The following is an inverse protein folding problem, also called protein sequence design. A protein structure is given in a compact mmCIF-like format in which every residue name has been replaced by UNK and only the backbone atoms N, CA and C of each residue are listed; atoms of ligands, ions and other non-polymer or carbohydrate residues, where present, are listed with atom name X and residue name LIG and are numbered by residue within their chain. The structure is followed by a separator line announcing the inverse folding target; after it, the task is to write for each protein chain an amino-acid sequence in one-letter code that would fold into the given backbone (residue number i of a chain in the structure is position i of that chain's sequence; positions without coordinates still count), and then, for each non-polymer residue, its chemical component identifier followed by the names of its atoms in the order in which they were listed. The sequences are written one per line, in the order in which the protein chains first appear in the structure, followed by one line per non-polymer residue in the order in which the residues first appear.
data_IF_842718421735
#
_entry.id   IF_842718421735
#
_cell.length_a   1.000
_cell.length_b   1.000
_cell.length_c   1.000
_cell.angle_alpha   90.00
_cell.angle_beta   90.00
_cell.angle_gamma   90.00
#
_symmetry.space_group_name_H-M   'P 1'
#
loop_
_entity.id
_entity.type
_entity.pdbx_description
1 polymer ?
#
# COMPACT_ATOMS: atom_id res chain seq x y z
N UNK A 1 -13.85 -30.72 -46.55
CA UNK A 1 -13.33 -31.79 -45.05
C UNK A 1 -12.16 -30.53 -44.89
N UNK A 2 -12.30 -29.95 -43.58
CA UNK A 2 -11.00 -29.46 -43.23
C UNK A 2 -10.79 -30.24 -42.20
N UNK A 3 -9.19 -30.97 -42.10
CA UNK A 3 -8.29 -31.64 -41.96
C UNK A 3 -8.66 -31.39 -40.10
N UNK A 4 -8.73 -32.47 -39.75
CA UNK A 4 -8.69 -32.55 -37.56
C UNK A 4 -7.74 -31.28 -37.65
N UNK A 5 -6.66 -31.44 -38.01
CA UNK A 5 -5.46 -29.52 -37.68
C UNK A 5 -5.22 -29.00 -37.81
N UNK A 6 -6.45 -28.63 -38.93
CA UNK A 6 -6.74 -27.40 -39.22
C UNK A 6 -8.11 -26.73 -38.67
N UNK A 7 -8.41 -27.36 -37.53
CA UNK A 7 -9.74 -27.19 -36.63
C UNK A 7 -8.91 -26.48 -35.68
N UNK A 8 -7.74 -27.10 -35.08
CA UNK A 8 -6.75 -26.25 -34.00
C UNK A 8 -6.39 -25.00 -34.34
N UNK A 9 -6.16 -24.67 -35.80
CA UNK A 9 -5.66 -23.26 -36.49
C UNK A 9 -7.20 -22.76 -36.92
N UNK A 10 -8.29 -22.78 -36.35
CA UNK A 10 -9.34 -21.98 -37.19
C UNK A 10 -9.40 -20.58 -35.94
N UNK A 11 -9.31 -19.47 -36.64
CA UNK A 11 -9.50 -18.34 -36.61
C UNK A 11 -10.52 -17.65 -35.26
N UNK A 12 -11.17 -18.76 -34.92
CA UNK A 12 -12.14 -18.28 -34.39
C UNK A 12 -11.85 -18.77 -32.48
N UNK A 13 -10.99 -19.46 -32.41
CA UNK A 13 -10.81 -19.47 -31.04
C UNK A 13 -9.59 -18.03 -30.80
N UNK A 14 -9.87 -17.66 -29.69
CA UNK A 14 -9.09 -16.28 -29.65
C UNK A 14 -8.42 -16.09 -27.73
N UNK A 15 -7.51 -15.69 -27.45
CA UNK A 15 -6.56 -15.75 -26.18
C UNK A 15 -6.65 -13.91 -26.25
N UNK A 16 -7.15 -13.64 -25.40
CA UNK A 16 -6.96 -11.97 -25.08
C UNK A 16 -6.13 -11.56 -23.45
N UNK A 17 -5.17 -10.88 -24.30
CA UNK A 17 -4.22 -10.84 -22.95
C UNK A 17 -3.88 -9.31 -23.45
N UNK A 18 -3.35 -8.27 -22.20
CA UNK A 18 -2.78 -7.07 -21.98
C UNK A 18 -1.36 -7.92 -22.07
N UNK A 19 -0.55 -6.92 -23.16
CA UNK A 19 0.98 -7.26 -23.37
C UNK A 19 1.56 -6.81 -22.12
N UNK A 20 2.41 -7.05 -21.65
CA UNK A 20 3.59 -7.31 -20.37
C UNK A 20 3.08 -7.69 -18.83
N UNK A 21 1.24 -7.83 -19.10
CA UNK A 21 0.70 -8.71 -17.99
C UNK A 21 0.59 -9.92 -17.86
N UNK A 22 0.95 -10.68 -18.37
CA UNK A 22 0.54 -12.06 -18.04
C UNK A 22 1.75 -12.84 -18.73
N UNK A 23 2.11 -14.13 -17.17
CA UNK A 23 2.96 -15.14 -17.57
C UNK A 23 3.42 -15.53 -18.39
N UNK A 24 4.53 -15.45 -19.44
CA UNK A 24 4.43 -16.16 -20.40
C UNK A 24 4.62 -17.72 -20.65
N UNK A 25 5.60 -17.91 -19.79
CA UNK A 25 5.59 -19.36 -19.19
C UNK A 25 4.81 -20.15 -19.28
N UNK A 26 3.18 -19.73 -18.45
CA UNK A 26 2.44 -20.17 -18.11
C UNK A 26 1.51 -20.76 -18.89
N UNK A 27 1.36 -19.32 -19.86
CA UNK A 27 0.62 -19.16 -21.17
C UNK A 27 1.23 -20.33 -22.06
N UNK A 28 2.20 -20.31 -22.67
CA UNK A 28 2.90 -21.19 -23.29
C UNK A 28 2.83 -22.89 -22.97
N UNK A 29 2.82 -23.35 -21.75
CA UNK A 29 2.82 -24.52 -21.44
C UNK A 29 0.79 -25.23 -21.57
N UNK A 30 0.11 -23.75 -21.37
CA UNK A 30 -1.69 -24.07 -21.32
C UNK A 30 -1.61 -23.97 -23.08
N UNK A 31 -1.08 -23.78 -23.98
CA UNK A 31 -1.46 -23.31 -25.36
C UNK A 31 -0.55 -24.73 -25.68
N UNK A 32 0.63 -25.60 -25.47
CA UNK A 32 0.92 -26.74 -25.73
C UNK A 32 0.12 -27.62 -25.43
N UNK A 33 -0.47 -27.56 -24.16
CA UNK A 33 -1.37 -28.41 -23.97
C UNK A 33 -2.48 -28.61 -24.62
N UNK A 34 -2.77 -27.32 -24.94
CA UNK A 34 -4.20 -27.58 -25.45
C UNK A 34 -4.05 -28.01 -27.06
N UNK A 35 -2.89 -27.34 -27.55
CA UNK A 35 -2.87 -28.06 -28.87
C UNK A 35 -2.37 -29.77 -28.36
N UNK A 36 -1.87 -30.22 -28.42
CA UNK A 36 -1.85 -32.09 -27.40
C UNK A 36 -3.26 -32.58 -27.26
N UNK A 37 -4.11 -31.83 -27.23
CA UNK A 37 -5.18 -32.50 -27.25
C UNK A 37 -5.68 -33.22 -28.57
N UNK A 38 -5.91 -34.68 -28.10
CA UNK A 38 -6.87 -35.14 -29.35
C UNK A 38 -7.88 -34.76 -29.96
N UNK A 39 -9.19 -34.39 -28.87
CA UNK A 39 -10.41 -34.16 -29.27
C UNK A 39 -11.30 -33.16 -28.15
N UNK A 40 -11.47 -31.98 -28.83
CA UNK A 40 -12.26 -31.33 -27.93
C UNK A 40 -13.74 -31.46 -28.30
N UNK A 41 -14.40 -32.27 -29.19
CA UNK A 41 -15.56 -32.17 -29.62
C UNK A 41 -16.01 -33.51 -28.27
N UNK A 42 -15.50 -34.23 -27.31
CA UNK A 42 -16.23 -34.80 -26.82
C UNK A 42 -16.22 -33.96 -24.94
N UNK A 43 -16.15 -32.71 -24.86
CA UNK A 43 -16.07 -31.50 -24.17
C UNK A 43 -17.05 -30.88 -24.58
N UNK A 44 -18.52 -31.11 -23.68
CA UNK A 44 -19.64 -30.99 -23.92
C UNK A 44 -19.97 -29.25 -23.57
N UNK A 45 -19.09 -28.74 -22.38
CA UNK A 45 -19.75 -27.53 -21.50
C UNK A 45 -18.01 -27.04 -21.50
N UNK A 46 -18.34 -25.12 -21.52
CA UNK A 46 -17.28 -24.83 -20.98
C UNK A 46 -16.77 -25.50 -19.30
N UNK A 47 -17.35 -25.69 -18.82
CA UNK A 47 -17.07 -25.76 -17.12
C UNK A 47 -16.49 -26.79 -17.34
N UNK A 48 -16.69 -28.32 -18.07
CA UNK A 48 -16.09 -29.22 -18.45
C UNK A 48 -14.67 -29.04 -19.11
N UNK A 49 -14.79 -28.40 -19.79
CA UNK A 49 -13.38 -27.83 -20.73
C UNK A 49 -12.45 -27.02 -18.91
N UNK A 50 -13.24 -25.91 -18.54
CA UNK A 50 -12.70 -25.64 -17.25
C UNK A 50 -11.75 -26.62 -16.34
N UNK A 51 -12.63 -27.62 -15.97
CA UNK A 51 -11.75 -28.35 -15.27
C UNK A 51 -10.63 -29.39 -15.71
N UNK A 52 -11.17 -29.72 -16.92
CA UNK A 52 -9.85 -30.91 -17.98
C UNK A 52 -9.15 -30.05 -18.42
N UNK A 53 -8.85 -28.61 -18.90
CA UNK A 53 -7.89 -28.32 -19.55
C UNK A 53 -7.36 -26.63 -19.28
N UNK A 54 -7.80 -26.36 -17.98
CA UNK A 54 -7.26 -24.92 -17.36
C UNK A 54 -6.91 -25.43 -15.85
N UNK A 55 -5.62 -26.52 -15.57
CA UNK A 55 -5.46 -26.56 -14.26
C UNK A 55 -3.96 -26.09 -13.71
N UNK A 56 -3.79 -25.25 -14.53
CA UNK A 56 -2.41 -24.84 -14.47
C UNK A 56 -2.05 -23.13 -13.34
N UNK A 57 -3.65 -23.04 -13.03
CA UNK A 57 -4.11 -21.66 -13.02
C UNK A 57 -5.41 -21.12 -12.46
N UNK A 58 -5.61 -20.30 -11.30
CA UNK A 58 -7.33 -20.33 -11.19
C UNK A 58 -8.06 -19.63 -12.36
N UNK A 59 -8.67 -20.43 -12.66
CA UNK A 59 -9.77 -19.66 -13.58
C UNK A 59 -11.47 -19.45 -13.19
N UNK A 60 -12.11 -19.08 -13.98
CA UNK A 60 -13.57 -18.90 -13.79
C UNK A 60 -14.42 -18.70 -15.27
N UNK A 61 -15.56 -19.15 -15.39
CA UNK A 61 -16.45 -19.22 -16.46
C UNK A 61 -16.85 -17.58 -16.17
N UNK A 62 -16.95 -16.96 -17.60
CA UNK A 62 -16.87 -15.28 -17.66
C UNK A 62 -18.29 -15.86 -18.70
N UNK A 63 -19.47 -15.33 -18.65
CA UNK A 63 -21.17 -15.27 -19.66
C UNK A 63 -21.32 -14.00 -19.91
N UNK A 64 -20.74 -12.80 -19.28
CA UNK A 64 -20.93 -11.22 -19.44
C UNK A 64 -19.90 -10.51 -20.06
N UNK A 65 -20.24 -10.19 -21.17
CA UNK A 65 -19.14 -9.13 -21.85
C UNK A 65 -18.29 -8.29 -20.90
N UNK A 66 -19.34 -7.52 -19.96
CA UNK A 66 -18.53 -6.36 -19.45
C UNK A 66 -17.67 -7.09 -18.46
N UNK A 67 -18.39 -8.47 -17.90
CA UNK A 67 -16.85 -9.30 -16.72
C UNK A 67 -15.30 -9.35 -17.65
N UNK A 68 -15.92 -9.98 -19.37
CA UNK A 68 -14.87 -9.94 -19.66
C UNK A 68 -13.77 -9.14 -20.09
N UNK A 69 -14.43 -7.71 -19.98
CA UNK A 69 -13.73 -6.53 -20.58
C UNK A 69 -12.66 -6.45 -18.95
N UNK A 70 -13.52 -5.99 -18.15
CA UNK A 70 -13.00 -5.87 -17.18
C UNK A 70 -12.12 -7.01 -16.52
N UNK A 71 -12.07 -7.96 -16.38
CA UNK A 71 -10.76 -9.52 -15.79
C UNK A 71 -9.81 -9.07 -17.14
N UNK A 72 -9.84 -8.88 -18.15
CA UNK A 72 -8.42 -8.48 -19.20
C UNK A 72 -8.05 -7.11 -18.76
N UNK A 73 -9.00 -5.97 -18.52
CA UNK A 73 -8.12 -4.97 -17.46
C UNK A 73 -7.88 -5.02 -16.45
N UNK A 74 -8.20 -5.85 -15.82
CA UNK A 74 -7.33 -6.01 -14.33
C UNK A 74 -6.46 -7.36 -14.45
N UNK A 75 -6.10 -7.45 -15.96
CA UNK A 75 -4.61 -8.37 -16.31
C UNK A 75 -4.92 -9.74 -16.55
N UNK A 76 -5.88 -10.32 -15.99
CA UNK A 76 -6.66 -11.77 -16.49
C UNK A 76 -6.72 -11.90 -17.90
N UNK A 77 -5.90 -13.15 -18.20
CA UNK A 77 -6.28 -13.50 -19.49
C UNK A 77 -7.70 -14.34 -20.15
N UNK A 78 -7.90 -13.81 -21.11
CA UNK A 78 -9.55 -14.24 -21.78
C UNK A 78 -8.97 -15.34 -22.76
N UNK A 79 -9.58 -16.15 -22.26
CA UNK A 79 -9.96 -17.33 -23.60
C UNK A 79 -11.68 -17.66 -24.36
N UNK A 80 -11.27 -17.71 -25.45
CA UNK A 80 -12.49 -17.62 -25.90
C UNK A 80 -12.70 -18.69 -27.16
N UNK A 81 -13.03 -19.66 -26.77
CA UNK A 81 -13.37 -20.87 -27.70
C UNK A 81 -14.23 -21.54 -28.60
N UNK A 82 -14.10 -21.47 -29.41
CA UNK A 82 -15.52 -21.60 -30.49
C UNK A 82 -16.11 -22.47 -30.29
N UNK A 83 -17.51 -22.50 -30.34
CA UNK A 83 -19.00 -23.45 -30.07
C UNK A 83 -19.29 -23.51 -28.70
N UNK A 84 -18.56 -22.35 -27.67
CA UNK A 84 -19.51 -22.19 -26.45
C UNK A 84 -19.10 -20.80 -25.97
N UNK A 85 -20.91 -20.58 -25.14
CA UNK A 85 -21.57 -18.93 -25.17
C UNK A 85 -20.59 -18.50 -23.74
N UNK A 86 -19.52 -18.05 -23.92
CA UNK A 86 -18.76 -17.50 -22.85
C UNK A 86 -17.53 -17.54 -23.16
N UNK A 87 -16.36 -17.42 -22.35
CA UNK A 87 -14.99 -17.46 -21.62
C UNK A 87 -14.79 -17.49 -21.13
N UNK A 88 -13.81 -18.04 -20.59
CA UNK A 88 -12.76 -18.64 -19.35
C UNK A 88 -11.22 -17.28 -19.07
N UNK A 89 -12.06 -16.32 -17.79
CA UNK A 89 -10.74 -15.83 -17.21
C UNK A 89 -9.72 -16.71 -16.39
N UNK A 90 -8.48 -16.52 -17.05
CA UNK A 90 -7.59 -17.07 -16.32
C UNK A 90 -6.74 -16.42 -15.36
N UNK A 91 -6.36 -16.45 -14.24
CA UNK A 91 -5.35 -15.67 -13.65
C UNK A 91 -4.01 -15.96 -13.53
N UNK A 92 -3.19 -15.49 -14.63
CA UNK A 92 -2.02 -15.94 -14.94
C UNK A 92 -0.91 -14.47 -15.09
N UNK A 93 -1.40 -13.94 -13.83
CA UNK A 93 -1.44 -12.04 -14.29
C UNK A 93 0.33 -12.08 -13.81
N UNK A 94 1.22 -11.28 -14.15
CA UNK A 94 2.95 -11.02 -13.41
C UNK A 94 2.80 -9.33 -14.50
N UNK A 95 2.55 -8.66 -13.33
CA UNK A 95 2.52 -7.53 -13.03
C UNK A 95 4.25 -6.74 -13.54
N UNK A 96 4.59 -6.35 -13.86
CA UNK A 96 6.05 -5.41 -13.96
C UNK A 96 6.39 -4.93 -12.60
N UNK A 97 6.86 -5.81 -11.74
CA UNK A 97 7.12 -5.21 -10.34
C UNK A 97 8.94 -4.83 -10.19
N UNK A 98 8.92 -3.94 -9.46
CA UNK A 98 10.43 -3.63 -9.41
C UNK A 98 10.76 -4.65 -8.08
N UNK A 99 12.10 -5.14 -8.03
CA UNK A 99 12.90 -5.83 -6.91
C UNK A 99 12.42 -5.56 -5.63
N UNK A 100 12.40 -6.13 -4.45
CA UNK A 100 12.37 -5.59 -3.11
C UNK A 100 13.51 -5.13 -3.30
N UNK A 101 13.78 -3.92 -2.64
CA UNK A 101 14.90 -3.43 -2.22
C UNK A 101 14.75 -2.44 -1.29
N UNK A 102 15.77 -1.97 -0.47
CA UNK A 102 15.85 -0.86 0.80
C UNK A 102 15.12 0.53 0.33
N UNK A 103 14.11 0.93 1.32
CA UNK A 103 13.62 1.94 1.14
C UNK A 103 14.64 3.30 1.07
N UNK A 104 14.45 4.65 0.40
CA UNK A 104 15.25 5.35 0.31
C UNK A 104 15.08 6.67 1.42
N UNK A 105 13.69 6.23 1.96
CA UNK A 105 12.92 7.55 2.72
C UNK A 105 13.59 6.70 4.15
N UNK A 106 14.05 5.50 4.36
CA UNK A 106 13.65 4.75 6.26
C UNK A 106 14.94 4.05 6.02
N UNK A 107 15.93 4.68 5.33
CA UNK A 107 17.40 3.70 5.87
C UNK A 107 17.76 3.63 7.26
N UNK A 108 17.87 1.95 7.83
CA UNK A 108 18.51 1.88 8.60
C UNK A 108 20.05 0.75 8.56
N UNK A 109 20.88 1.16 9.75
CA UNK A 109 22.16 0.97 9.67
C UNK A 109 22.36 -0.48 10.39
N UNK A 110 21.04 -1.04 11.23
CA UNK A 110 21.12 -2.72 11.26
C UNK A 110 19.62 -2.78 11.15
N UNK A 111 19.12 -3.91 10.61
CA UNK A 111 17.86 -4.28 10.86
C UNK A 111 17.50 -5.30 8.77
N UNK A 112 16.17 -5.21 8.79
CA UNK A 112 15.59 -5.75 7.45
C UNK A 112 15.74 -4.67 6.68
N UNK A 113 16.08 -5.02 5.36
CA UNK A 113 16.26 -4.13 4.57
C UNK A 113 15.75 -4.30 3.19
N UNK A 114 14.27 -5.32 3.62
CA UNK A 114 13.35 -4.79 2.38
C UNK A 114 11.91 -4.06 2.44
N UNK A 115 11.47 -3.70 1.48
CA UNK A 115 10.25 -2.47 1.47
C UNK A 115 9.64 -2.83 1.41
N UNK A 116 8.39 -1.88 0.88
CA UNK A 116 7.09 -1.72 0.26
C UNK A 116 7.67 -1.92 -0.97
N UNK A 117 6.64 -2.30 -1.92
CA UNK A 117 6.94 -2.50 -3.34
C UNK A 117 5.70 -1.99 -4.09
N UNK A 118 5.12 -1.74 -5.12
CA UNK A 118 4.04 -0.77 -5.90
C UNK A 118 3.13 -2.39 -5.70
N UNK A 119 3.21 -3.51 -6.29
CA UNK A 119 2.36 -4.60 -5.96
C UNK A 119 1.59 -5.18 -4.46
N UNK A 120 0.34 -4.88 -4.44
CA UNK A 120 -0.62 -5.01 -3.15
C UNK A 120 -0.34 -6.17 -2.51
N UNK A 121 -0.16 -7.14 -3.16
CA UNK A 121 0.00 -8.59 -2.56
C UNK A 121 1.30 -9.16 -2.68
N UNK A 122 2.07 -8.75 -3.18
CA UNK A 122 3.64 -8.50 -2.31
C UNK A 122 3.81 -8.31 -1.34
N UNK A 123 3.54 -7.02 -0.85
CA UNK A 123 3.08 -6.53 0.32
C UNK A 123 2.38 -7.44 1.18
N UNK A 124 1.25 -7.71 0.91
CA UNK A 124 0.86 -8.44 1.95
C UNK A 124 1.36 -9.71 2.27
N UNK A 125 2.17 -10.36 1.43
CA UNK A 125 3.26 -11.70 1.34
C UNK A 125 3.82 -10.97 2.07
N UNK A 126 4.49 -10.04 1.97
CA UNK A 126 5.73 -9.41 2.84
C UNK A 126 5.01 -9.66 4.64
N UNK A 127 4.40 -8.73 4.86
CA UNK A 127 3.35 -9.03 6.55
C UNK A 127 3.31 -9.87 7.11
N UNK A 128 2.65 -11.15 5.84
CA UNK A 128 2.15 -12.28 6.45
C UNK A 128 3.32 -13.28 7.12
N UNK A 129 4.64 -12.87 6.06
CA UNK A 129 5.76 -13.57 6.13
C UNK A 129 6.25 -13.25 8.41
N UNK A 130 5.94 -12.31 7.65
CA UNK A 130 6.56 -11.49 9.44
C UNK A 130 5.85 -12.06 10.27
N UNK A 131 4.54 -11.92 10.21
CA UNK A 131 3.26 -11.77 11.41
C UNK A 131 2.60 -13.98 11.03
N UNK A 132 3.37 -14.46 11.64
CA UNK A 132 2.42 -15.72 11.27
C UNK A 132 1.52 -16.19 12.14
N UNK A 133 1.00 -15.38 12.48
CA UNK A 133 -0.39 -15.63 13.43
C UNK A 133 -1.67 -15.76 12.48
N UNK A 134 -2.66 -16.58 13.13
CA UNK A 134 -3.95 -16.70 12.35
C UNK A 134 -4.99 -16.10 12.09
N UNK A 135 -4.24 -14.78 13.50
CA UNK A 135 -5.37 -13.71 13.46
C UNK A 135 -4.90 -12.90 12.83
N UNK A 136 -3.86 -12.50 11.96
CA UNK A 136 -3.92 -11.13 10.95
C UNK A 136 -4.66 -11.44 9.72
N UNK A 137 -5.65 -10.42 10.01
CA UNK A 137 -6.65 -10.26 8.86
C UNK A 137 -5.95 -9.20 7.86
N UNK A 138 -6.47 -9.62 6.66
CA UNK A 138 -6.31 -9.14 5.32
C UNK A 138 -7.63 -8.98 4.68
N UNK A 139 -7.79 -7.49 4.77
CA UNK A 139 -9.24 -7.26 4.06
C UNK A 139 -9.20 -6.42 2.93
N UNK A 140 -9.35 -6.60 2.07
CA UNK A 140 -9.76 -6.20 0.78
C UNK A 140 -10.82 -5.39 -0.29
N UNK A 141 -10.08 -4.26 0.04
CA UNK A 141 -11.35 -3.25 -0.48
C UNK A 141 -10.92 -2.66 -1.85
N UNK A 142 -11.74 -3.23 -2.71
CA UNK A 142 -12.20 -2.21 -3.81
C UNK A 142 -12.53 -0.84 -4.01
N UNK A 143 -12.15 0.24 -4.25
CA UNK A 143 -12.56 1.25 -4.56
C UNK A 143 -13.56 1.54 -5.80
N UNK A 144 -14.93 2.10 -5.27
CA UNK A 144 -15.97 2.21 -6.22
C UNK A 144 -15.24 3.86 -7.08
N UNK A 145 -14.53 3.64 -8.01
CA UNK A 145 -13.45 4.81 -8.39
C UNK A 145 -12.80 4.41 -10.06
N UNK A 146 -12.96 4.77 -11.23
CA UNK A 146 -12.54 4.91 -11.97
C UNK A 146 -11.43 3.76 -12.76
N UNK A 147 -10.09 4.07 -11.84
CA UNK A 147 -9.36 2.77 -11.64
C UNK A 147 -9.53 1.99 -10.75
N UNK A 148 -10.59 1.33 -10.14
CA UNK A 148 -10.87 0.36 -9.13
C UNK A 148 -9.66 0.08 -8.62
N UNK A 149 -8.87 1.09 -7.91
CA UNK A 149 -7.98 0.69 -6.85
C UNK A 149 -8.42 -0.10 -5.88
N UNK A 150 -7.22 -1.08 -5.55
CA UNK A 150 -6.86 -1.92 -4.58
C UNK A 150 -7.01 -1.36 -3.13
N UNK A 151 -6.86 -1.55 -2.46
CA UNK A 151 -6.80 -0.97 -0.89
C UNK A 151 -6.74 -2.26 0.22
N UNK A 152 -5.65 -2.79 1.13
CA UNK A 152 -5.99 -3.45 2.14
C UNK A 152 -5.78 -2.62 3.15
N UNK A 153 -7.23 -3.23 4.25
CA UNK A 153 -7.00 -3.18 5.26
C UNK A 153 -6.07 -4.40 6.43
N UNK A 154 -4.62 -3.96 7.00
CA UNK A 154 -3.95 -5.13 7.77
C UNK A 154 -4.23 -4.87 9.38
N UNK A 155 -4.34 -5.99 9.65
CA UNK A 155 -4.88 -5.21 11.25
C UNK A 155 -4.84 -7.28 12.10
N UNK A 156 -4.78 -6.79 13.26
CA UNK A 156 -4.73 -8.51 14.02
C UNK A 156 -6.18 -7.99 14.78
N UNK A 157 -6.97 -9.04 14.33
CA UNK A 157 -7.76 -9.76 14.72
C UNK A 157 -7.79 -9.89 16.48
N UNK A 158 -8.98 -8.81 16.93
CA UNK A 158 -8.88 -9.04 19.08
C UNK A 158 -8.17 -7.76 19.54
N UNK A 159 -7.03 -7.08 18.60
CA UNK A 159 -6.13 -6.21 18.90
C UNK A 159 -6.33 -4.70 18.57
N UNK A 160 -7.35 -4.92 17.41
CA UNK A 160 -7.27 -3.58 16.63
C UNK A 160 -8.31 -2.97 17.21
N UNK A 161 -9.10 -1.57 17.12
CA UNK A 161 -10.09 -1.04 17.74
C UNK A 161 -11.22 -0.97 16.79
N UNK A 162 -12.14 -1.84 17.15
CA UNK A 162 -13.79 -2.05 16.19
C UNK A 162 -13.95 -0.75 15.59
N UNK A 163 -14.36 0.14 16.64
CA UNK A 163 -14.70 1.62 16.03
C UNK A 163 -13.74 2.20 14.83
N UNK A 164 -12.45 2.37 15.11
CA UNK A 164 -11.29 2.95 14.03
C UNK A 164 -11.95 2.08 12.73
N UNK A 165 -11.61 0.57 12.56
CA UNK A 165 -11.95 -0.42 11.50
C UNK A 165 -13.57 -0.10 10.74
N UNK A 166 -14.92 -0.08 11.53
CA UNK A 166 -15.75 0.53 10.85
C UNK A 166 -15.63 1.98 10.57
N UNK A 167 -14.95 2.95 11.15
CA UNK A 167 -15.24 4.17 10.35
C UNK A 167 -13.78 4.11 9.17
N UNK A 168 -12.90 3.05 8.87
CA UNK A 168 -12.10 3.35 7.73
C UNK A 168 -12.93 2.47 6.66
N UNK A 169 -13.89 1.13 7.40
CA UNK A 169 -14.56 0.83 6.10
C UNK A 169 -15.71 1.31 5.43
N UNK A 170 -16.38 2.13 6.41
CA UNK A 170 -17.41 3.70 6.12
C UNK A 170 -16.97 4.50 4.81
N UNK A 171 -15.76 4.87 5.22
CA UNK A 171 -15.42 6.10 4.84
C UNK A 171 -14.47 5.40 3.37
N UNK A 172 -13.78 4.38 3.11
CA UNK A 172 -13.34 3.57 1.72
C UNK A 172 -14.20 3.48 1.36
N UNK A 173 -15.72 2.78 1.31
CA UNK A 173 -17.34 2.41 0.80
C UNK A 173 -17.51 3.60 0.32
N UNK A 174 -17.32 4.91 0.99
CA UNK A 174 -18.23 6.39 0.56
C UNK A 174 -17.40 6.88 -0.34
N UNK A 175 -15.78 6.96 -0.64
CA UNK A 175 -15.16 7.27 -1.64
C UNK A 175 -15.58 7.33 -2.75
N UNK A 176 -16.12 8.67 -3.30
CA UNK A 176 -16.31 8.68 -4.38
C UNK A 176 -15.18 10.15 -5.00
N UNK A 177 -14.18 9.31 -5.51
CA UNK A 177 -12.82 10.43 -5.95
C UNK A 177 -13.06 9.82 -7.19
N UNK A 178 -13.17 11.29 -8.27
CA UNK A 178 -13.32 10.69 -9.54
C UNK A 178 -11.72 10.07 -10.19
N UNK A 179 -11.01 10.78 -10.23
CA UNK A 179 -9.77 9.68 -10.78
C UNK A 179 -8.92 9.84 -9.51
N UNK A 180 -8.35 8.69 -9.06
CA UNK A 180 -6.93 8.93 -8.02
C UNK A 180 -5.56 8.90 -8.66
N UNK A 181 -5.38 10.42 -9.14
CA UNK A 181 -4.21 9.91 -9.70
C UNK A 181 -2.74 10.21 -9.18
N UNK A 182 -2.96 10.70 -7.54
CA UNK A 182 -1.72 9.85 -6.57
C UNK A 182 -3.03 8.81 -5.70
N UNK A 183 -2.72 8.05 -5.59
CA UNK A 183 -3.72 6.78 -5.12
C UNK A 183 -3.45 6.79 -3.81
N UNK A 184 -2.26 6.92 -3.03
CA UNK A 184 -2.25 6.91 -1.66
C UNK A 184 -2.30 8.02 -0.61
N UNK A 185 -1.80 9.33 -1.46
CA UNK A 185 -2.15 10.47 -0.60
C UNK A 185 -3.79 10.72 -0.74
N UNK A 186 -4.37 10.48 -1.93
CA UNK A 186 -5.72 11.00 -1.61
C UNK A 186 -6.57 9.69 -1.06
N UNK A 187 -6.35 8.43 -1.12
CA UNK A 187 -6.58 7.19 0.43
C UNK A 187 -6.53 7.97 1.51
N UNK A 188 -5.54 8.87 1.74
CA UNK A 188 -4.67 9.37 2.86
C UNK A 188 -5.75 10.78 3.97
N UNK A 189 -5.86 11.33 2.25
CA UNK A 189 -6.90 12.83 2.44
C UNK A 189 -8.20 11.96 2.72
N UNK A 190 -8.63 10.96 2.21
CA UNK A 190 -10.08 10.72 2.43
C UNK A 190 -10.26 10.27 3.84
N UNK A 191 -9.06 9.53 4.42
CA UNK A 191 -9.35 8.75 5.96
C UNK A 191 -9.07 9.68 6.66
N UNK A 192 -8.29 11.09 6.54
CA UNK A 192 -8.37 12.28 7.49
C UNK A 192 -9.39 12.83 7.51
N UNK A 193 -10.09 13.42 8.79
CA UNK A 193 -10.88 14.26 9.12
C UNK A 193 -10.61 15.58 8.43
N UNK A 194 -11.17 16.20 7.86
CA UNK A 194 -11.32 17.79 7.67
C UNK A 194 -11.08 18.87 8.87
N UNK A 195 -10.10 18.24 9.52
CA UNK A 195 -10.08 19.77 10.56
C UNK A 195 -8.97 20.69 10.56
N UNK A 196 -9.69 22.18 10.21
CA UNK A 196 -8.74 22.83 9.80
C UNK A 196 -7.77 23.50 11.16
N UNK A 197 -8.15 23.50 12.41
CA UNK A 197 -7.56 24.20 13.61
C UNK A 197 -6.74 22.46 13.93
N UNK A 198 -6.67 21.26 13.23
CA UNK A 198 -5.67 20.63 13.82
C UNK A 198 -4.72 20.78 12.48
N UNK A 199 -3.25 21.15 13.13
CA UNK A 199 -2.38 21.26 12.07
C UNK A 199 -1.15 19.71 11.70
N UNK A 200 -1.20 18.82 12.62
CA UNK A 200 -0.69 17.79 13.05
C UNK A 200 -1.37 16.28 12.02
N UNK A 201 -0.26 15.73 11.42
CA UNK A 201 -0.77 15.05 10.22
C UNK A 201 -1.57 13.66 11.23
N UNK A 202 -2.47 13.21 10.77
CA UNK A 202 -2.94 12.36 10.97
C UNK A 202 -3.16 11.08 10.79
N UNK A 203 -2.02 10.30 9.78
CA UNK A 203 -1.85 9.23 9.21
C UNK A 203 -0.05 9.45 9.11
N UNK A 204 0.20 8.06 9.45
CA UNK A 204 1.85 8.38 9.54
C UNK A 204 2.06 7.17 8.18
N UNK A 205 3.13 7.54 7.52
CA UNK A 205 4.07 6.78 6.38
C UNK A 205 4.97 5.82 6.66
N UNK A 206 4.82 4.75 5.94
CA UNK A 206 6.29 4.07 6.17
C UNK A 206 6.43 2.86 4.80
N UNK A 207 7.92 2.88 4.14
CA UNK A 207 8.12 1.97 3.49
C UNK A 207 8.95 0.77 3.74
N UNK A 208 8.42 0.52 5.18
CA UNK A 208 9.07 -0.48 6.16
C UNK A 208 7.92 -1.67 6.70
N UNK A 209 8.28 -2.91 5.26
CA UNK A 209 6.99 -3.84 6.22
C UNK A 209 7.85 -4.37 7.59
N UNK A 210 8.77 -4.28 8.19
CA UNK A 210 9.40 -4.41 9.77
C UNK A 210 8.66 -3.46 10.76
N UNK A 211 8.30 -1.85 10.07
CA UNK A 211 7.77 -1.47 11.34
C UNK A 211 6.11 -1.47 10.96
N UNK A 212 5.71 -1.39 9.82
CA UNK A 212 4.41 -1.90 9.87
C UNK A 212 3.80 -3.09 10.88
N UNK A 213 4.53 -4.34 10.86
CA UNK A 213 4.25 -5.33 11.48
C UNK A 213 4.35 -5.12 12.75
N UNK A 214 5.26 -4.91 13.44
CA UNK A 214 5.34 -3.64 14.81
C UNK A 214 4.14 -2.89 15.07
N UNK A 215 3.40 -2.19 14.47
CA UNK A 215 2.43 -1.73 14.35
C UNK A 215 1.33 -2.50 14.42
N UNK A 216 1.34 -3.29 13.55
CA UNK A 216 0.00 -4.16 13.66
C UNK A 216 -0.05 -4.93 14.78
N UNK A 217 0.97 -5.59 15.54
CA UNK A 217 1.43 -6.34 16.50
C UNK A 217 0.67 -5.59 17.96
N UNK A 218 0.83 -4.16 17.51
CA UNK A 218 0.26 -3.11 18.39
C UNK A 218 -0.88 -2.81 18.29
N UNK A 219 -1.86 -3.24 17.68
CA UNK A 219 -2.88 -3.16 17.54
C UNK A 219 -3.89 -2.13 16.73
N UNK A 220 -2.39 -1.09 15.71
CA UNK A 220 -3.03 -0.35 14.97
C UNK A 220 -3.61 -1.52 13.36
N UNK A 221 -3.83 -0.26 12.73
CA UNK A 221 -4.67 -0.84 11.40
C UNK A 221 -3.86 -0.21 10.12
N UNK A 222 -3.11 -0.99 9.60
CA UNK A 222 -2.06 -0.49 8.58
C UNK A 222 -3.10 -0.51 7.06
N UNK A 223 -2.92 0.36 6.30
CA UNK A 223 -3.75 0.13 4.90
C UNK A 223 -2.60 0.69 4.05
N UNK A 224 -3.02 -0.82 2.68
CA UNK A 224 -2.03 -0.35 1.80
C UNK A 224 -3.02 -0.20 0.58
N UNK A 225 -1.97 0.46 -0.02
CA UNK A 225 -2.44 0.79 -1.65
C UNK A 225 -2.32 0.38 -2.57
N UNK A 226 -2.78 -0.22 -3.87
CA UNK A 226 -2.12 -0.60 -4.54
C UNK A 226 -1.37 0.58 -5.66
N UNK A 227 -0.45 -0.19 -6.13
CA UNK A 227 0.81 0.88 -6.85
C UNK A 227 1.40 2.01 -6.14
N UNK A 228 1.65 1.64 -4.64
CA UNK A 228 2.06 2.50 -4.01
C UNK A 228 3.09 2.04 -3.09
N UNK A 229 4.00 2.47 -3.19
CA UNK A 229 5.58 1.39 -2.46
C UNK A 229 5.59 1.96 -0.51
N UNK A 230 4.78 2.52 -0.26
CA UNK A 230 4.11 2.91 1.11
C UNK A 230 3.02 1.90 1.46
N UNK A 231 2.84 1.83 3.13
CA UNK A 231 1.65 1.73 4.01
C UNK A 231 1.37 3.12 4.68
N UNK A 232 -0.14 2.84 5.49
CA UNK A 232 -0.43 4.05 6.03
C UNK A 232 -0.67 3.37 7.33
N UNK A 233 -0.13 4.09 8.28
CA UNK A 233 -0.35 3.47 9.78
C UNK A 233 -1.79 4.73 10.62
N UNK A 234 -2.34 3.94 11.33
CA UNK A 234 -3.51 4.54 11.73
C UNK A 234 -4.04 3.76 13.23
N UNK A 235 -4.21 4.26 14.22
CA UNK A 235 -4.44 5.94 14.34
C UNK A 235 -2.71 6.45 14.73
N UNK A 236 -2.50 7.30 13.94
CA UNK A 236 -1.26 8.25 14.39
C UNK A 236 -1.43 9.46 15.71
N UNK A 237 -0.86 9.48 16.85
CA UNK A 237 -0.36 10.22 17.94
C UNK A 237 0.89 10.64 17.67
N UNK A 238 0.57 11.74 19.00
CA UNK A 238 1.28 12.91 18.34
C UNK A 238 3.32 12.29 18.96
N UNK A 239 3.36 10.81 19.77
CA UNK A 239 3.78 10.87 20.71
C UNK A 239 4.57 9.65 19.06
N UNK A 240 4.35 8.69 18.78
CA UNK A 240 4.38 8.21 17.38
C UNK A 240 4.98 8.66 16.13
N UNK A 241 4.54 9.89 16.23
CA UNK A 241 4.89 10.75 15.02
C UNK A 241 6.57 10.85 15.16
N UNK A 242 7.18 11.28 16.75
CA UNK A 242 8.55 11.23 17.08
C UNK A 242 9.64 9.87 16.99
N UNK A 243 8.61 9.04 17.09
CA UNK A 243 9.37 7.72 17.51
C UNK A 243 10.12 7.42 15.74
N UNK A 244 11.35 7.10 15.95
CA UNK A 244 12.17 6.97 14.58
C UNK A 244 12.80 5.41 14.83
N UNK A 245 12.45 4.65 13.47
CA UNK A 245 12.77 3.37 13.19
C UNK A 245 13.87 2.88 13.99
N UNK A 246 15.22 3.91 14.02
CA UNK A 246 16.53 3.29 14.88
C UNK A 246 16.16 2.76 16.13
N UNK A 247 15.08 2.95 16.69
CA UNK A 247 14.80 3.03 18.46
C UNK A 247 14.15 1.94 18.41
N UNK A 248 13.96 1.32 17.35
CA UNK A 248 13.34 -0.34 17.75
C UNK A 248 14.04 -1.50 18.18
N UNK A 249 15.94 -0.97 17.35
CA UNK A 249 17.09 -1.33 17.11
C UNK A 249 17.49 -1.79 18.05
N UNK A 250 17.56 -0.32 18.49
CA UNK A 250 18.50 -0.36 20.63
C UNK A 250 17.46 -0.80 21.62
N UNK A 251 18.56 -1.59 22.56
CA UNK A 251 18.23 -1.91 23.96
C UNK A 251 16.82 -0.81 24.16
N UNK A 252 15.80 -1.63 24.60
CA UNK A 252 14.71 -0.82 25.28
C UNK A 252 14.63 0.37 26.24
N UNK A 253 15.69 -0.43 27.15
CA UNK A 253 16.20 1.52 28.11
C UNK A 253 17.05 2.33 27.14
N UNK A 254 17.36 2.29 26.14
CA UNK A 254 18.12 3.23 25.30
C UNK A 254 16.95 3.61 24.47
N UNK A 255 16.36 3.06 23.67
CA UNK A 255 15.06 3.42 23.23
C UNK A 255 13.98 4.57 23.57
N UNK A 256 13.91 4.30 24.89
CA UNK A 256 12.97 4.95 25.70
C UNK A 256 13.49 5.79 25.92
N UNK A 257 14.58 5.92 26.50
CA UNK A 257 15.34 7.10 26.74
C UNK A 257 15.98 8.10 25.80
N UNK A 258 16.64 7.98 24.10
CA UNK A 258 15.95 8.73 23.30
C UNK A 258 14.98 9.12 22.96
N UNK A 259 13.37 8.45 23.24
CA UNK A 259 12.30 8.81 23.04
C UNK A 259 11.80 9.72 23.78
N UNK A 260 12.47 10.34 25.39
CA UNK A 260 12.03 10.91 26.12
C UNK A 260 12.55 12.34 25.73
N UNK A 261 14.38 12.11 25.29
CA UNK A 261 15.02 13.31 25.16
C UNK A 261 14.19 13.66 23.97
N UNK A 262 13.92 12.97 22.96
CA UNK A 262 13.35 14.01 21.93
C UNK A 262 12.35 14.85 22.26
N UNK A 263 11.31 14.29 23.05
CA UNK A 263 9.62 14.63 23.56
C UNK A 263 10.56 16.06 24.35
N UNK A 264 11.48 16.17 25.00
CA UNK A 264 12.04 17.46 26.14
C UNK A 264 12.50 18.78 25.09
N UNK A 265 13.12 17.84 23.87
CA UNK A 265 13.61 18.85 22.77
C UNK A 265 12.76 19.52 22.30
N UNK A 266 11.84 18.50 22.17
CA UNK A 266 10.47 19.13 21.06
C UNK A 266 9.90 20.12 21.82
N UNK A 267 9.35 19.93 23.45
CA UNK A 267 8.78 21.33 23.73
C UNK A 267 9.68 21.95 24.49
N UNK A 268 10.94 22.13 24.34
CA UNK A 268 11.70 23.28 24.61
C UNK A 268 11.96 24.13 23.58
N UNK A 269 11.85 23.20 22.28
CA UNK A 269 11.92 24.21 21.05
C UNK A 269 10.30 25.41 20.93
N UNK A 270 9.26 24.19 21.29
CA UNK A 270 8.42 25.35 21.10
C UNK A 270 7.83 26.17 21.93
N UNK A 271 8.88 25.80 23.28
CA UNK A 271 8.29 26.87 24.73
C UNK A 271 9.64 28.09 24.25
N UNK A 272 11.00 27.50 24.16
CA UNK A 272 11.90 28.12 24.41
C UNK A 272 12.30 29.68 23.58
N UNK A 273 12.12 28.87 22.58
CA UNK A 273 12.01 29.74 20.88
C UNK A 273 10.99 31.40 21.28
N UNK A 274 10.19 30.86 21.26
CA UNK A 274 9.26 32.65 21.01
C UNK A 274 9.56 32.99 22.62
N UNK A 275 9.62 32.01 23.57
CA UNK A 275 9.93 33.04 25.07
C UNK A 275 11.37 34.00 24.81
N UNK A 276 12.56 33.11 24.42
CA UNK A 276 13.08 34.06 23.69
C UNK A 276 13.55 34.68 23.05
N UNK A 277 12.36 35.20 21.84
CA UNK A 277 12.54 36.10 21.31
C UNK A 277 11.71 37.06 21.60
N UNK A 278 10.73 36.79 22.67
CA UNK A 278 9.94 37.83 23.29
C UNK A 278 10.81 38.99 24.15
N UNK A 279 11.70 37.75 25.26
CA UNK A 279 12.46 38.45 25.98
C UNK A 279 13.70 39.38 24.98
N UNK A 280 14.07 39.00 23.79
CA UNK A 280 14.89 39.86 23.19
C UNK A 280 14.00 40.71 22.54
N UNK A 281 12.96 40.95 22.46
CA UNK A 281 12.25 41.97 21.67
C UNK A 281 11.48 43.12 22.94
N UNK A 282 11.75 42.55 24.21
CA UNK A 282 11.38 43.35 25.64
C UNK A 282 12.47 43.38 26.68
N UNK A 283 13.71 43.73 26.44
CA UNK A 283 14.99 43.48 26.78
C UNK A 283 15.09 43.89 28.49
N UNK A 284 14.23 45.08 29.10
CA UNK A 284 13.74 45.66 30.19
C UNK A 284 13.10 44.50 31.25
N UNK A 285 12.20 43.46 30.70
CA UNK A 285 11.79 42.35 31.23
C UNK A 285 13.16 40.77 31.53
N UNK A 286 14.13 41.30 31.61
CA UNK A 286 15.30 40.00 32.17
C UNK A 286 15.82 40.57 32.69
N UNK A 287 16.02 39.79 33.67
CA UNK A 287 17.28 40.03 35.25
C UNK A 287 19.03 40.78 34.55
N UNK A 288 19.05 41.89 35.15
CA UNK A 288 20.53 42.38 34.84
C UNK A 288 21.59 41.52 34.41
N UNK A 289 21.42 40.21 35.08
CA UNK A 289 22.50 38.89 35.07
C UNK A 289 22.84 38.45 33.62
N UNK A 290 21.70 38.38 33.00
CA UNK A 290 21.14 38.07 31.96
C UNK A 290 21.48 39.08 30.48
N UNK A 291 21.72 40.22 30.79
CA UNK A 291 21.77 41.18 29.33
C UNK A 291 23.12 40.76 28.75
N UNK A 292 23.73 40.22 28.98
CA UNK A 292 25.01 39.85 28.00
C UNK A 292 24.54 38.65 26.91
N UNK A 293 23.43 38.25 27.42
CA UNK A 293 23.41 36.60 26.59
C UNK A 293 22.30 37.56 25.05
N UNK A 294 21.74 38.59 25.51
CA UNK A 294 20.75 39.60 24.47
C UNK A 294 21.88 39.94 23.95
N UNK A 295 23.06 40.69 24.28
CA UNK A 295 24.05 41.62 23.73
C UNK A 295 24.25 41.78 21.84
N UNK A 296 24.60 39.25 22.29
CA UNK A 296 25.42 38.90 21.20
C UNK A 296 23.63 38.58 19.91
N UNK A 297 22.52 38.06 20.70
CA UNK A 297 21.58 37.61 19.61
C UNK A 297 21.39 39.25 19.18
N UNK A 298 20.82 40.51 19.69
CA UNK A 298 20.54 41.54 19.07
C UNK A 298 21.07 42.09 17.94
N UNK A 299 22.56 41.43 17.70
CA UNK A 299 23.11 41.97 15.91
C UNK A 299 22.24 40.83 14.90
N UNK A 300 22.55 39.68 15.40
CA UNK A 300 22.13 38.61 14.91
C UNK A 300 20.25 39.01 14.06
N UNK A 301 19.41 39.36 14.79
CA UNK A 301 18.23 39.86 14.48
C UNK A 301 17.65 40.99 13.64
N UNK A 302 18.96 42.08 14.39
CA UNK A 302 18.71 43.02 13.07
C UNK A 302 19.15 42.73 11.44
N UNK A 303 19.96 41.40 11.52
CA UNK A 303 20.74 41.22 10.07
C UNK A 303 19.96 40.48 9.68
N UNK A 304 18.74 39.73 10.50
CA UNK A 304 17.35 38.80 9.75
C UNK A 304 16.49 39.71 9.21
N UNK A 305 16.50 40.77 10.33
CA UNK A 305 15.20 41.88 9.74
C UNK A 305 15.42 43.02 8.58
N UNK A 306 16.97 42.94 8.01
CA UNK A 306 17.27 43.50 7.16
C UNK A 306 17.70 42.58 5.68
N UNK A 307 17.52 41.37 5.86
CA UNK A 307 17.77 40.04 4.87
C UNK A 307 15.95 39.48 4.57
N UNK A 308 15.24 40.03 5.44
CA UNK A 308 13.37 39.77 4.75
C UNK A 308 12.91 40.81 4.58
#
# INVERSE_FOLDING_TARGET
LCDRRQRQMCIRDSLWVVNGYAQENILERMIAQWLSLPDLTAIPTLDAFLSRCVTACDAAVCRSREEAVLGVFSGRTLLVVDGFCGGILMDVKQFPTRSIEEPDTSRVLRGSHDGFVENLMQNAALLRRRIRDSRLTLERVQLDNRSRTDVALCYMEGEADPDLLAELRKKLKNMQVGSIAMSQESVAEALSPRQFWNPFPKVRYTERPDVATACIMEGDVVVMVDNSPSALLLPTTLLRFTEEINDYYFPPLIGSYLQIVRMVVLLLTVFVTPVWYLLVKNPDSLHENLHFLLVQDAYYVHLIHQLL
#
